data_IF_499866949987
#
_entry.id   IF_499866949987
#
_cell.length_a   1.000
_cell.length_b   1.000
_cell.length_c   1.000
_cell.angle_alpha   90.00
_cell.angle_beta   90.00
_cell.angle_gamma   90.00
#
_symmetry.space_group_name_H-M   'P 1'
#
loop_
_entity.id
_entity.type
_entity.pdbx_description
1 polymer ?
#
# COMPACT_ATOMS: atom_id res chain seq x y z
N UNK A 1 45.39 66.44 -2.73
CA UNK A 1 47.06 66.77 -2.68
C UNK A 1 47.59 65.79 -1.48
N UNK A 2 48.48 65.33 -1.76
CA UNK A 2 49.55 64.29 -0.87
C UNK A 2 49.01 64.21 0.11
N UNK A 3 49.32 62.86 1.01
CA UNK A 3 50.29 62.66 1.72
C UNK A 3 50.53 61.12 1.98
N UNK A 4 51.30 60.18 1.72
CA UNK A 4 51.75 58.54 2.24
C UNK A 4 52.28 59.08 3.03
N UNK A 5 51.97 58.10 4.06
CA UNK A 5 53.30 57.63 5.56
C UNK A 5 52.62 56.17 5.62
N UNK A 6 53.58 55.15 5.52
CA UNK A 6 53.71 54.14 5.89
C UNK A 6 54.40 53.52 7.51
N UNK A 7 54.23 52.95 7.83
CA UNK A 7 54.88 51.70 8.83
C UNK A 7 54.21 50.78 9.23
N UNK A 8 54.49 49.14 8.97
CA UNK A 8 55.51 48.47 9.58
C UNK A 8 54.79 47.87 10.71
N UNK A 9 55.09 46.75 10.50
CA UNK A 9 55.01 45.27 11.68
C UNK A 9 53.66 45.01 12.72
N UNK A 10 53.35 43.95 12.55
CA UNK A 10 53.53 42.98 13.80
C UNK A 10 53.15 41.98 12.96
N UNK A 11 54.06 40.59 13.28
CA UNK A 11 53.54 39.51 13.29
C UNK A 11 52.51 38.90 14.36
N UNK A 12 51.68 38.06 14.17
CA UNK A 12 51.31 37.08 14.95
C UNK A 12 50.83 35.90 14.19
N UNK A 13 51.35 35.16 14.80
CA UNK A 13 51.64 33.45 14.12
C UNK A 13 49.92 32.84 15.05
N UNK A 14 49.45 32.73 14.98
CA UNK A 14 48.10 31.83 15.88
C UNK A 14 48.12 30.42 14.35
N UNK A 15 49.09 29.88 15.33
CA UNK A 15 49.00 28.09 15.18
C UNK A 15 47.42 27.71 15.68
N UNK A 16 46.48 27.66 15.18
CA UNK A 16 45.62 26.51 14.88
C UNK A 16 45.72 25.04 14.84
N UNK A 17 45.65 24.47 15.74
CA UNK A 17 46.44 23.01 15.32
C UNK A 17 45.19 22.26 15.68
N UNK A 18 43.92 22.09 14.62
CA UNK A 18 42.95 21.86 14.17
C UNK A 18 43.18 20.26 14.22
N UNK A 19 42.79 19.95 15.39
CA UNK A 19 42.88 17.83 15.08
C UNK A 19 41.86 17.76 14.48
N UNK A 20 41.95 16.37 13.45
CA UNK A 20 40.87 16.07 12.91
C UNK A 20 40.35 14.78 13.99
N UNK A 21 39.58 14.98 14.58
CA UNK A 21 38.78 13.77 15.17
C UNK A 21 38.11 13.09 13.81
N UNK A 22 38.36 12.21 13.42
CA UNK A 22 37.68 11.11 12.87
C UNK A 22 37.20 10.82 13.49
N UNK A 23 35.58 11.36 14.25
CA UNK A 23 34.39 10.00 14.34
C UNK A 23 33.58 9.44 13.12
N UNK A 24 33.87 8.10 12.65
CA UNK A 24 33.08 7.11 12.02
C UNK A 24 32.10 7.07 12.43
N UNK A 25 31.02 7.44 12.50
CA UNK A 25 29.71 7.17 12.96
C UNK A 25 29.39 6.22 12.13
N UNK A 26 29.58 5.06 12.53
CA UNK A 26 28.92 3.36 11.92
C UNK A 26 27.59 3.63 12.14
N UNK A 27 26.52 4.57 11.59
CA UNK A 27 25.34 4.45 12.19
C UNK A 27 24.22 3.89 10.86
N UNK A 28 24.77 2.98 10.09
CA UNK A 28 23.77 2.82 9.06
C UNK A 28 23.87 1.17 8.73
N UNK A 29 22.59 0.44 9.44
CA UNK A 29 22.35 -0.98 9.41
C UNK A 29 20.99 -1.15 10.47
N UNK A 30 20.31 -0.72 10.53
CA UNK A 30 19.34 -0.67 11.07
C UNK A 30 17.75 -0.59 10.73
N UNK A 31 18.42 0.65 10.34
CA UNK A 31 16.55 1.22 9.61
C UNK A 31 15.95 0.55 8.63
N UNK A 32 16.94 -0.05 7.84
CA UNK A 32 16.20 -0.63 6.57
C UNK A 32 15.28 -2.15 6.96
N UNK A 33 15.71 -2.39 7.97
CA UNK A 33 14.73 -4.13 8.32
C UNK A 33 13.32 -3.68 8.69
N UNK A 34 13.20 -2.51 9.57
CA UNK A 34 11.30 -2.10 9.74
C UNK A 34 10.57 -1.45 8.06
N UNK A 35 11.45 -0.60 7.71
CA UNK A 35 10.94 -0.31 6.07
C UNK A 35 10.36 -1.83 4.95
N UNK A 36 11.49 -2.38 4.84
CA UNK A 36 11.50 -3.55 4.79
C UNK A 36 10.51 -4.34 5.16
N UNK A 37 10.12 -4.59 6.21
CA UNK A 37 8.51 -5.31 6.88
C UNK A 37 7.27 -4.83 6.34
N UNK A 38 7.61 -3.21 6.55
CA UNK A 38 6.29 -2.73 5.82
C UNK A 38 5.91 -2.91 4.48
N UNK A 39 7.02 -3.00 3.53
CA UNK A 39 6.40 -3.72 2.48
C UNK A 39 5.87 -5.32 2.11
N UNK A 40 5.75 -5.66 3.19
CA UNK A 40 5.08 -7.28 2.82
C UNK A 40 3.28 -7.01 4.18
N UNK A 41 3.00 -5.83 4.31
CA UNK A 41 2.03 -6.24 4.69
C UNK A 41 0.85 -5.81 3.45
N UNK A 42 -0.10 -6.73 3.27
CA UNK A 42 -0.73 -6.45 2.54
C UNK A 42 -1.42 -5.19 2.33
N UNK A 43 -2.08 -4.40 1.31
CA UNK A 43 -2.65 -3.46 1.41
C UNK A 43 -3.70 -3.51 0.23
N UNK A 44 -4.64 -2.73 0.79
CA UNK A 44 -6.14 -2.64 0.50
C UNK A 44 -6.44 -0.81 0.05
N UNK A 45 -6.09 -0.57 -1.16
CA UNK A 45 -6.08 0.73 -1.81
C UNK A 45 -7.93 1.10 -2.22
N UNK A 46 -8.26 2.12 -1.76
CA UNK A 46 -10.04 2.33 -2.20
C UNK A 46 -9.90 3.72 -2.77
N UNK A 47 -10.60 3.83 -4.10
CA UNK A 47 -10.80 5.11 -4.58
C UNK A 47 -11.94 5.63 -4.59
N UNK A 48 -12.67 6.76 -4.38
CA UNK A 48 -14.00 6.84 -4.60
C UNK A 48 -13.95 7.86 -6.13
N UNK A 49 -14.78 7.56 -7.37
CA UNK A 49 -14.30 7.84 -8.31
C UNK A 49 -16.05 8.96 -8.59
N UNK A 50 -16.07 9.68 -9.32
CA UNK A 50 -17.65 10.39 -9.94
C UNK A 50 -18.32 9.61 -10.57
N UNK A 51 -18.11 8.52 -10.15
CA UNK A 51 -18.85 7.18 -11.58
C UNK A 51 -19.19 6.10 -10.48
N UNK A 52 -18.41 5.99 -9.90
CA UNK A 52 -18.30 4.81 -8.87
C UNK A 52 -17.01 4.69 -7.67
N UNK A 53 -16.30 3.22 -7.72
CA UNK A 53 -15.38 3.01 -6.67
C UNK A 53 -13.94 1.73 -7.43
N UNK A 54 -12.82 2.13 -7.30
CA UNK A 54 -11.86 1.41 -7.88
C UNK A 54 -11.00 0.86 -6.56
N UNK A 55 -10.83 -0.12 -6.51
CA UNK A 55 -10.35 -1.14 -5.45
C UNK A 55 -9.21 -2.33 -6.04
N UNK A 56 -7.96 -1.86 -5.05
CA UNK A 56 -6.47 -2.29 -5.80
C UNK A 56 -6.07 -3.26 -4.39
N UNK A 57 -6.11 -4.41 -4.60
CA UNK A 57 -4.78 -5.32 -3.32
C UNK A 57 -4.00 -5.95 -3.96
N UNK A 58 -2.94 -5.29 -3.47
CA UNK A 58 -1.58 -5.69 -3.36
C UNK A 58 -1.07 -6.99 -2.42
N UNK A 59 -0.35 -7.75 -2.87
CA UNK A 59 0.13 -9.27 -2.13
C UNK A 59 1.54 -9.20 -2.46
N UNK A 60 2.71 -9.49 -1.73
CA UNK A 60 3.52 -9.85 -1.85
C UNK A 60 3.90 -10.75 -2.35
N UNK A 61 3.09 -11.78 -1.86
CA UNK A 61 3.36 -13.38 -2.47
C UNK A 61 1.86 -13.92 -2.36
N UNK A 62 2.15 -15.02 -3.71
CA UNK A 62 0.29 -15.50 -3.79
C UNK A 62 0.50 -16.92 -3.39
N UNK A 63 1.69 -17.55 -2.98
CA UNK A 63 2.06 -18.71 -2.79
C UNK A 63 1.68 -18.39 -1.17
N UNK A 64 1.83 -17.98 -0.05
CA UNK A 64 2.12 -17.43 1.30
C UNK A 64 0.37 -16.85 1.60
N UNK A 65 -0.31 -16.81 0.42
CA UNK A 65 -1.55 -16.13 0.82
C UNK A 65 -2.61 -17.29 0.30
N UNK A 66 -2.27 -18.01 -1.06
CA UNK A 66 -3.20 -19.57 -0.93
C UNK A 66 -2.62 -20.40 0.13
N UNK A 67 -1.43 -20.59 0.56
CA UNK A 67 -1.65 -21.55 1.45
C UNK A 67 -2.39 -21.28 2.65
N UNK A 68 -1.82 -20.25 3.50
CA UNK A 68 -2.78 -19.35 4.39
C UNK A 68 -4.23 -19.57 4.44
N UNK A 69 -4.62 -18.71 3.23
CA UNK A 69 -5.83 -18.94 2.35
C UNK A 69 -6.72 -20.28 2.70
N UNK A 70 -5.67 -21.56 2.63
CA UNK A 70 -6.58 -22.87 2.25
C UNK A 70 -7.05 -23.29 0.85
N UNK A 71 -6.10 -22.26 -0.39
CA UNK A 71 -6.24 -22.36 -1.44
C UNK A 71 -5.53 -22.90 -2.63
N UNK A 72 -4.13 -23.50 -1.62
CA UNK A 72 -3.30 -24.10 -2.72
C UNK A 72 -3.71 -25.18 -3.12
N UNK A 73 -4.75 -25.86 -3.36
CA UNK A 73 -5.52 -27.05 -4.10
C UNK A 73 -6.00 -26.75 -4.96
N UNK A 74 -6.31 -25.14 -4.92
CA UNK A 74 -7.15 -24.83 -6.12
C UNK A 74 -6.56 -24.98 -7.43
N UNK A 75 -7.02 -25.09 -8.89
CA UNK A 75 -6.12 -24.76 -9.73
C UNK A 75 -5.78 -23.36 -10.00
N UNK A 76 -5.15 -22.50 -11.09
CA UNK A 76 -4.86 -21.69 -11.04
C UNK A 76 -5.96 -20.69 -11.73
N UNK A 77 -6.86 -21.22 -12.46
CA UNK A 77 -8.40 -20.85 -13.13
C UNK A 77 -8.71 -20.52 -12.06
N UNK A 78 -8.94 -21.67 -11.12
CA UNK A 78 -10.23 -21.69 -9.84
C UNK A 78 -9.74 -20.08 -8.99
N UNK A 79 -8.54 -20.64 -8.46
CA UNK A 79 -8.06 -19.56 -7.62
C UNK A 79 -8.43 -17.79 -8.47
N UNK A 80 -7.82 -17.71 -9.14
CA UNK A 80 -8.26 -16.21 -10.27
C UNK A 80 -9.90 -16.02 -10.11
N UNK A 81 -10.56 -16.70 -10.30
CA UNK A 81 -12.06 -16.80 -10.30
C UNK A 81 -12.34 -16.03 -9.00
N UNK A 82 -11.89 -16.72 -7.85
CA UNK A 82 -12.38 -16.48 -7.02
C UNK A 82 -12.34 -15.41 -6.54
N UNK A 83 -10.60 -14.84 -6.69
CA UNK A 83 -10.49 -13.38 -6.35
C UNK A 83 -11.11 -12.43 -7.06
N UNK A 84 -11.63 -13.14 -8.36
CA UNK A 84 -12.26 -12.08 -9.39
C UNK A 84 -13.41 -11.81 -9.00
N UNK A 85 -14.29 -13.10 -7.78
CA UNK A 85 -15.29 -12.38 -7.48
C UNK A 85 -15.73 -11.31 -6.45
N UNK A 86 -15.35 -10.28 -6.56
CA UNK A 86 -15.33 -8.74 -5.97
C UNK A 86 -16.70 -8.39 -5.52
N UNK A 87 -17.94 -8.78 -6.42
CA UNK A 87 -19.18 -8.34 -5.39
C UNK A 87 -19.49 -9.53 -4.30
N UNK A 88 -19.09 -9.98 -4.54
CA UNK A 88 -19.10 -11.21 -2.94
C UNK A 88 -18.23 -10.56 -1.67
N UNK A 89 -16.80 -10.06 -2.71
CA UNK A 89 -15.29 -9.42 -1.41
C UNK A 89 -16.23 -8.17 -0.85
N UNK A 90 -17.04 -7.68 -1.86
CA UNK A 90 -17.16 -5.50 -1.28
C UNK A 90 -18.67 -5.21 -1.75
N UNK A 91 -19.12 -4.97 -0.56
CA UNK A 91 -20.75 -4.49 -0.80
C UNK A 91 -20.40 -3.36 -0.66
N UNK A 92 -20.92 -2.06 -1.24
CA UNK A 92 -21.37 -1.02 -1.24
C UNK A 92 -22.96 -0.68 -0.97
N UNK A 93 -23.39 0.53 -0.48
CA UNK A 93 -24.58 0.55 -0.28
C UNK A 93 -25.34 0.92 -1.19
N UNK A 94 -26.42 0.45 -0.73
CA UNK A 94 -27.46 -0.23 -2.05
C UNK A 94 -28.09 0.89 -2.51
N UNK A 95 -28.45 2.20 -1.72
CA UNK A 95 -28.66 3.52 -2.91
C UNK A 95 -28.13 3.85 -3.60
N UNK A 96 -26.49 3.45 -3.95
CA UNK A 96 -25.66 3.65 -4.71
C UNK A 96 -25.94 2.88 -6.15
N UNK A 97 -26.60 1.84 -5.94
CA UNK A 97 -26.99 1.48 -7.00
C UNK A 97 -25.52 0.50 -7.96
N UNK A 98 -24.35 0.15 -7.48
CA UNK A 98 -23.17 -0.17 -7.71
C UNK A 98 -23.46 -1.61 -7.95
N UNK A 99 -22.68 -2.25 -9.11
CA UNK A 99 -22.35 -3.26 -9.80
C UNK A 99 -21.16 -3.29 -9.99
N UNK A 100 -20.59 -4.50 -9.97
CA UNK A 100 -18.97 -4.93 -10.67
C UNK A 100 -19.01 -4.90 -11.99
N UNK A 101 -18.44 -3.64 -12.26
CA UNK A 101 -18.10 -4.07 -13.40
C UNK A 101 -16.68 -4.47 -14.40
N UNK A 102 -15.59 -4.48 -13.57
CA UNK A 102 -14.34 -5.17 -13.79
C UNK A 102 -13.86 -5.66 -12.87
N UNK A 103 -13.16 -6.93 -12.83
CA UNK A 103 -12.38 -7.26 -11.88
C UNK A 103 -10.90 -8.18 -12.71
N UNK A 104 -9.90 -7.98 -12.16
CA UNK A 104 -8.83 -9.08 -12.38
C UNK A 104 -7.42 -9.21 -11.75
N UNK A 105 -7.08 -10.62 -11.50
CA UNK A 105 -5.93 -10.74 -10.56
C UNK A 105 -5.00 -11.16 -11.37
N UNK A 106 -3.50 -10.52 -11.39
CA UNK A 106 -2.70 -10.67 -12.17
C UNK A 106 -1.52 -10.85 -11.60
N UNK A 107 -1.27 -12.21 -11.58
CA UNK A 107 0.45 -12.33 -11.32
C UNK A 107 1.53 -13.14 -12.68
N UNK A 108 2.32 -13.37 -12.26
CA UNK A 108 3.40 -14.90 -12.88
C UNK A 108 2.52 -16.08 -12.79
N UNK A 109 2.36 -16.52 -11.78
CA UNK A 109 1.78 -17.38 -10.94
C UNK A 109 0.61 -17.95 -12.09
N UNK A 110 -0.51 -16.64 -12.15
CA UNK A 110 -1.74 -17.06 -12.84
C UNK A 110 -0.87 -16.94 -14.43
N UNK A 111 -0.68 -16.11 -15.22
CA UNK A 111 0.20 -15.96 -16.01
C UNK A 111 0.40 -17.24 -16.88
N UNK A 112 0.96 -18.46 -16.03
CA UNK A 112 1.78 -19.44 -15.99
C UNK A 112 3.23 -19.32 -16.67
N UNK A 113 3.66 -18.01 -16.38
CA UNK A 113 5.23 -17.79 -17.15
C UNK A 113 5.99 -18.79 -16.00
N UNK A 114 7.40 -19.43 -16.82
CA UNK A 114 8.40 -20.01 -15.98
C UNK A 114 8.75 -19.07 -15.20
N UNK A 115 8.78 -18.38 -13.77
CA UNK A 115 10.13 -17.72 -13.49
C UNK A 115 10.50 -18.42 -12.19
N UNK A 116 11.81 -17.97 -11.74
CA UNK A 116 12.56 -18.80 -11.00
C UNK A 116 12.70 -17.80 -9.54
N UNK A 117 11.64 -16.75 -9.60
CA UNK A 117 11.18 -16.06 -8.50
C UNK A 117 10.57 -17.24 -7.39
N UNK A 118 11.19 -16.95 -6.17
CA UNK A 118 10.42 -17.64 -4.80
C UNK A 118 9.70 -16.95 -4.16
N UNK A 119 9.29 -15.37 -4.49
CA UNK A 119 7.74 -14.69 -4.77
C UNK A 119 7.50 -14.54 -6.27
N UNK A 120 6.51 -14.24 -5.51
CA UNK A 120 5.35 -14.50 -7.01
C UNK A 120 3.97 -13.24 -6.24
N UNK A 121 4.12 -12.00 -6.71
CA UNK A 121 3.48 -11.02 -6.85
C UNK A 121 2.40 -11.10 -6.78
N UNK A 122 1.21 -10.29 -6.35
CA UNK A 122 -0.31 -10.80 -7.07
C UNK A 122 -1.33 -9.23 -6.65
N UNK A 123 -1.39 -8.99 -8.15
CA UNK A 123 -1.98 -7.98 -7.86
C UNK A 123 -3.16 -8.00 -8.80
N UNK A 124 -4.31 -7.77 -7.62
CA UNK A 124 -5.92 -7.80 -7.87
C UNK A 124 -6.88 -6.34 -7.86
N UNK A 125 -7.38 -6.07 -9.22
CA UNK A 125 -8.12 -4.92 -9.00
C UNK A 125 -9.44 -5.24 -9.16
N UNK A 126 -10.83 -4.40 -8.94
CA UNK A 126 -11.92 -4.73 -8.81
C UNK A 126 -12.71 -2.89 -9.24
N UNK A 127 -13.57 -2.58 -10.10
CA UNK A 127 -14.19 -1.73 -10.68
C UNK A 127 -15.29 -1.63 -10.25
N UNK A 128 -16.39 -1.04 -9.93
CA UNK A 128 -17.44 -0.76 -9.61
C UNK A 128 -18.17 0.25 -10.27
N UNK A 129 -19.35 0.12 -11.23
CA UNK A 129 -19.99 1.34 -11.82
C UNK A 129 -21.16 1.59 -11.05
N UNK A 130 -21.36 2.56 -10.46
CA UNK A 130 -22.80 3.14 -9.62
C UNK A 130 -23.45 4.09 -10.58
N UNK A 131 -24.92 3.68 -10.51
CA UNK A 131 -26.13 4.60 -11.38
C UNK A 131 -26.52 5.44 -11.00
N UNK A 132 -25.82 5.77 -9.36
CA UNK A 132 -26.59 7.00 -8.53
C UNK A 132 -24.91 7.09 -7.25
N UNK A 133 -23.50 7.36 -8.26
CA UNK A 133 -22.32 7.65 -7.26
C UNK A 133 -22.77 8.62 -6.28
N UNK A 134 -23.72 9.95 -6.02
CA UNK A 134 -23.87 10.80 -5.10
C UNK A 134 -24.25 10.35 -4.11
N UNK A 135 -24.86 8.87 -4.13
CA UNK A 135 -25.65 8.20 -2.93
C UNK A 135 -24.25 7.50 -2.29
N UNK A 136 -23.33 6.91 -2.83
CA UNK A 136 -22.51 6.26 -2.60
C UNK A 136 -21.96 6.96 -1.25
N UNK A 137 -21.74 5.92 -0.09
CA UNK A 137 -21.46 6.51 1.67
C UNK A 137 -20.53 5.22 2.17
N UNK A 138 -20.66 4.31 1.63
CA UNK A 138 -20.19 3.07 2.16
C UNK A 138 -19.93 2.02 1.48
N UNK A 139 -18.77 1.41 2.05
CA UNK A 139 -18.14 0.21 1.82
C UNK A 139 -17.96 -1.09 2.57
N UNK A 140 -18.06 -1.88 2.36
CA UNK A 140 -18.45 -3.32 3.57
C UNK A 140 -17.74 -4.40 3.10
N UNK A 141 -16.49 -4.65 3.37
CA UNK A 141 -15.14 -5.46 2.96
C UNK A 141 -15.44 -6.90 3.59
N UNK A 142 -15.74 -7.77 3.42
CA UNK A 142 -15.68 -9.34 3.78
C UNK A 142 -14.93 -10.13 3.49
N UNK A 143 -13.59 -9.15 3.20
CA UNK A 143 -12.42 -10.39 3.14
C UNK A 143 -12.35 -11.47 4.04
N UNK A 144 -12.10 -11.13 5.27
CA UNK A 144 -12.01 -12.49 6.05
C UNK A 144 -12.83 -13.36 6.29
N UNK A 145 -14.41 -13.40 6.20
CA UNK A 145 -14.93 -14.03 5.79
C UNK A 145 -15.12 -15.77 4.64
N UNK A 146 -14.30 -14.62 3.47
CA UNK A 146 -14.35 -14.84 2.13
C UNK A 146 -12.48 -16.07 1.90
N UNK A 147 -11.41 -15.43 3.01
CA UNK A 147 -10.31 -15.96 3.51
C UNK A 147 -9.95 -16.38 4.38
N UNK A 148 -10.72 -16.76 5.24
CA UNK A 148 -9.73 -17.09 6.37
C UNK A 148 -8.70 -17.63 6.87
N UNK A 149 -7.80 -15.96 7.45
CA UNK A 149 -6.62 -16.60 8.02
C UNK A 149 -5.59 -16.33 7.08
N UNK A 150 -6.09 -15.91 5.95
CA UNK A 150 -5.32 -15.39 4.77
C UNK A 150 -4.51 -14.56 4.69
N UNK A 151 -4.48 -14.04 5.78
CA UNK A 151 -3.83 -12.57 5.96
C UNK A 151 -4.09 -11.97 7.42
N UNK A 152 -2.42 -11.90 8.21
CA UNK A 152 -2.89 -11.41 9.72
C UNK A 152 -3.24 -10.21 9.90
N UNK A 153 -3.00 -9.32 9.19
CA UNK A 153 -3.56 -7.65 9.10
C UNK A 153 -3.40 -7.53 7.65
N UNK A 154 -4.56 -6.71 7.27
CA UNK A 154 -4.66 -6.17 6.25
C UNK A 154 -4.43 -4.62 6.43
N UNK A 155 -3.61 -3.55 5.36
CA UNK A 155 -3.90 -2.33 5.41
C UNK A 155 -5.20 -1.65 4.32
N UNK A 156 -5.53 -0.95 5.12
CA UNK A 156 -6.78 -0.52 4.26
C UNK A 156 -6.62 1.06 4.17
N UNK A 157 -6.64 1.53 2.82
CA UNK A 157 -6.33 3.12 2.70
C UNK A 157 -7.73 3.51 1.67
N UNK A 158 -7.87 4.49 2.00
CA UNK A 158 -9.18 5.23 1.71
C UNK A 158 -8.98 6.47 0.80
N UNK A 159 -9.53 7.36 -0.24
CA UNK A 159 -9.66 8.43 -0.91
C UNK A 159 -10.74 8.27 -1.44
N UNK A 160 -11.56 9.38 -1.43
CA UNK A 160 -12.78 10.04 -1.34
C UNK A 160 -12.44 11.34 -1.78
N UNK A 161 -14.11 12.11 -2.12
CA UNK A 161 -13.80 13.62 -2.23
C UNK A 161 -14.14 13.96 -1.51
N UNK A 162 -14.71 13.45 0.05
CA UNK A 162 -15.05 13.86 1.00
C UNK A 162 -13.81 13.50 2.30
N UNK A 163 -13.30 12.91 2.10
CA UNK A 163 -12.42 12.43 3.14
C UNK A 163 -11.42 11.28 2.78
N UNK A 164 -10.29 10.97 3.48
CA UNK A 164 -9.21 10.05 3.19
C UNK A 164 -8.81 9.48 4.66
N UNK A 165 -8.11 8.40 4.80
CA UNK A 165 -8.20 7.58 5.66
C UNK A 165 -7.38 6.00 5.79
N UNK A 166 -6.98 5.64 6.65
CA UNK A 166 -6.33 4.41 6.95
C UNK A 166 -6.26 3.93 8.11
N UNK A 167 -6.78 2.36 7.87
CA UNK A 167 -6.95 1.46 9.08
C UNK A 167 -6.25 0.20 8.80
N UNK A 168 -5.71 -0.47 9.90
CA UNK A 168 -4.94 -1.43 10.06
C UNK A 168 -6.38 -2.71 10.61
N UNK A 169 -6.47 -3.75 9.91
CA UNK A 169 -7.49 -4.46 10.33
C UNK A 169 -7.31 -6.07 10.21
N UNK A 170 -7.35 -7.34 10.87
CA UNK A 170 -7.37 -8.35 11.29
C UNK A 170 -9.32 -9.10 10.83
N UNK A 171 -10.06 -7.75 10.52
CA UNK A 171 -11.47 -8.63 10.44
C UNK A 171 -12.23 -8.19 9.21
N UNK A 172 -13.09 -8.45 8.76
CA UNK A 172 -13.72 -7.24 8.20
C UNK A 172 -14.32 -6.43 8.90
N UNK A 173 -14.55 -5.75 8.02
CA UNK A 173 -14.83 -3.71 8.02
C UNK A 173 -16.27 -3.14 7.24
N UNK A 174 -16.43 -1.99 7.76
CA UNK A 174 -17.41 -1.37 6.82
C UNK A 174 -16.47 0.47 6.75
N UNK A 175 -15.89 0.87 5.54
CA UNK A 175 -15.53 1.70 5.40
C UNK A 175 -16.78 3.11 5.00
N UNK A 176 -16.58 4.28 5.82
CA UNK A 176 -17.74 5.09 5.75
C UNK A 176 -16.60 6.84 4.88
N UNK A 177 -17.59 6.36 3.69
CA UNK A 177 -16.82 7.77 2.66
C UNK A 177 -16.93 9.26 3.10
N UNK A 178 -17.79 9.37 4.04
CA UNK A 178 -18.80 10.74 4.78
C UNK A 178 -17.86 10.77 5.95
N UNK A 179 -17.38 11.79 6.35
CA UNK A 179 -17.36 11.78 8.18
C UNK A 179 -18.74 11.87 8.87
N UNK A 180 -18.06 10.82 10.21
CA UNK A 180 -19.14 11.05 11.05
C UNK A 180 -19.35 12.05 11.96
N UNK A 181 -20.59 12.46 11.37
CA UNK A 181 -21.47 13.98 12.37
C UNK A 181 -21.59 13.31 13.76
#
# INVERSE_FOLDING_TARGET
MKLAIGALALMLMFGVSIKPSLAADSLLGHKSLAYALELEIPRLLITTTGVGVDISLELANIFSFSEAAALSQLSRHELKSRLEAGADLFQLNAAAECSLSQAQAISDFLAQQKTKQAKQALDVSWSFACTKPQALNSLKIAWFTHFPQSLANLVIEWTSAEAEGRLETSADTVIYFEPEL
#
